data_IF_825866247781
#
_entry.id   IF_825866247781
#
_cell.length_a   1.000
_cell.length_b   1.000
_cell.length_c   1.000
_cell.angle_alpha   90.00
_cell.angle_beta   90.00
_cell.angle_gamma   90.00
#
_symmetry.space_group_name_H-M   'P 1'
#
loop_
_entity.id
_entity.type
_entity.pdbx_description
1 polymer ?
#
# COMPACT_ATOMS: atom_id res chain seq x y z
N UNK A 1 -10.82 28.55 27.31
CA UNK A 1 -11.33 27.41 26.48
C UNK A 1 -9.80 27.04 25.30
N UNK A 2 -9.45 26.22 26.07
CA UNK A 2 -8.02 25.67 25.33
C UNK A 2 -8.59 24.69 24.04
N UNK A 3 -8.45 25.07 23.01
CA UNK A 3 -8.43 23.62 21.93
C UNK A 3 -7.49 22.90 21.88
N UNK A 4 -7.20 21.89 22.04
CA UNK A 4 -5.95 21.01 21.79
C UNK A 4 -6.27 20.81 20.48
N UNK A 5 -4.86 21.54 19.67
CA UNK A 5 -4.71 21.20 18.38
C UNK A 5 -3.18 20.30 18.51
N UNK A 6 -3.40 19.01 18.86
CA UNK A 6 -2.57 17.80 19.25
C UNK A 6 -2.44 16.49 18.70
N UNK A 7 -4.02 16.50 17.89
CA UNK A 7 -4.09 15.51 16.91
C UNK A 7 -3.53 14.70 15.62
N UNK A 8 -3.42 15.89 15.11
CA UNK A 8 -3.71 15.94 13.37
C UNK A 8 -2.08 15.27 12.80
N UNK A 9 -0.99 15.43 14.04
CA UNK A 9 0.55 14.96 13.38
C UNK A 9 0.38 13.45 13.24
N UNK A 10 -0.38 12.59 14.10
CA UNK A 10 0.07 10.97 14.09
C UNK A 10 -0.75 10.66 13.09
N UNK A 11 -1.51 10.88 12.56
CA UNK A 11 -2.44 9.92 10.94
C UNK A 11 -2.26 10.33 9.68
N UNK A 12 -1.66 11.29 9.48
CA UNK A 12 -0.66 11.36 8.27
C UNK A 12 0.79 10.75 8.27
N UNK A 13 1.45 10.23 9.75
CA UNK A 13 2.16 9.72 9.80
C UNK A 13 1.75 8.08 9.59
N UNK A 14 0.85 7.51 10.12
CA UNK A 14 0.14 6.48 9.96
C UNK A 14 0.46 5.80 8.37
N UNK A 15 -0.17 6.86 7.87
CA UNK A 15 -0.61 6.29 6.64
C UNK A 15 1.09 6.49 5.04
N UNK A 16 1.25 7.63 5.86
CA UNK A 16 2.95 7.44 5.18
C UNK A 16 3.98 6.08 5.57
N UNK A 17 3.87 5.94 6.83
CA UNK A 17 4.43 4.77 7.27
C UNK A 17 4.01 3.58 6.36
N UNK A 18 2.69 3.37 6.31
CA UNK A 18 2.20 2.33 5.38
C UNK A 18 2.43 2.01 3.85
N UNK A 19 2.13 3.51 3.12
CA UNK A 19 2.86 3.30 1.83
C UNK A 19 4.32 2.96 1.92
N UNK A 20 5.50 3.74 2.70
CA UNK A 20 6.64 3.20 2.43
C UNK A 20 6.97 1.85 2.80
N UNK A 21 6.11 1.33 4.03
CA UNK A 21 6.01 0.12 4.14
C UNK A 21 5.75 -0.96 2.75
N UNK A 22 5.03 -0.16 2.30
CA UNK A 22 4.22 -0.95 1.01
C UNK A 22 5.58 -1.05 -0.21
N UNK A 23 5.92 0.51 -0.48
CA UNK A 23 6.77 0.57 -1.56
C UNK A 23 7.68 -0.32 -1.26
N UNK A 24 8.62 -0.40 -0.01
CA UNK A 24 10.19 -1.38 0.36
C UNK A 24 9.32 -2.91 -0.13
N UNK A 25 8.04 -3.18 0.64
CA UNK A 25 7.66 -4.73 0.02
C UNK A 25 7.53 -5.15 -1.42
N UNK A 26 6.90 -3.80 -2.00
CA UNK A 26 7.46 -4.40 -3.70
C UNK A 26 8.53 -4.31 -4.36
N UNK A 27 9.64 -3.49 -3.57
CA UNK A 27 10.96 -3.42 -3.70
C UNK A 27 11.51 -5.04 -3.57
N UNK A 28 11.01 -5.42 -2.51
CA UNK A 28 11.73 -6.99 -1.98
C UNK A 28 10.93 -7.78 -2.63
N UNK A 29 10.22 -7.92 -3.21
CA UNK A 29 9.25 -8.75 -4.14
C UNK A 29 9.38 -9.26 -5.62
N UNK A 30 10.21 -8.12 -6.29
CA UNK A 30 10.73 -7.53 -7.54
C UNK A 30 12.05 -7.94 -7.65
N UNK A 31 12.97 -7.84 -6.42
CA UNK A 31 14.31 -8.45 -6.37
C UNK A 31 13.94 -9.55 -5.94
N UNK A 32 12.84 -10.16 -5.47
CA UNK A 32 13.27 -11.92 -4.85
C UNK A 32 13.24 -12.69 -6.02
N UNK A 33 14.25 -14.12 -6.43
CA UNK A 33 14.22 -14.96 -7.24
C UNK A 33 13.51 -15.78 -7.12
N UNK A 34 13.07 -16.24 -5.55
CA UNK A 34 12.29 -17.35 -5.60
C UNK A 34 10.75 -16.83 -5.80
N UNK A 35 9.93 -17.56 -6.48
CA UNK A 35 8.69 -17.40 -6.62
C UNK A 35 7.71 -17.12 -5.73
N UNK A 36 7.83 -17.89 -4.27
CA UNK A 36 6.93 -18.11 -3.10
C UNK A 36 7.32 -16.75 -2.74
N UNK A 37 8.34 -16.39 -2.22
CA UNK A 37 8.60 -15.18 -1.81
C UNK A 37 8.46 -14.20 -2.64
N UNK A 38 8.81 -14.07 -3.08
CA UNK A 38 8.16 -12.67 -4.69
C UNK A 38 6.45 -12.39 -4.60
N UNK A 39 6.04 -13.69 -4.42
CA UNK A 39 4.14 -13.97 -4.37
C UNK A 39 4.03 -13.29 -2.89
N UNK A 40 4.65 -13.66 -1.63
CA UNK A 40 4.30 -12.84 -0.70
C UNK A 40 5.07 -11.99 -0.08
N UNK A 41 5.95 -11.23 -0.68
CA UNK A 41 6.10 -10.02 -0.50
C UNK A 41 5.39 -8.67 -1.09
N UNK A 42 4.95 -9.25 -2.43
CA UNK A 42 3.80 -8.14 -3.58
C UNK A 42 2.64 -8.26 -2.78
N UNK A 43 2.20 -9.36 -2.23
CA UNK A 43 0.65 -9.99 -1.60
C UNK A 43 0.99 -8.97 -0.07
N UNK A 44 1.88 -8.88 0.57
CA UNK A 44 2.22 -7.78 1.46
C UNK A 44 2.32 -6.42 1.20
N UNK A 45 2.87 -6.03 -0.15
CA UNK A 45 2.20 -4.52 -0.37
C UNK A 45 1.51 -4.83 -0.58
N UNK A 46 0.57 -5.00 -1.21
CA UNK A 46 -0.73 -4.89 -1.63
C UNK A 46 -1.69 -4.77 -0.40
N UNK A 47 -1.17 -5.87 0.46
CA UNK A 47 -2.17 -5.23 1.97
C UNK A 47 -1.69 -3.64 2.26
N UNK A 48 -0.38 -3.37 2.26
CA UNK A 48 -0.24 -2.35 3.52
C UNK A 48 -0.65 -1.02 2.27
N UNK A 49 -0.73 -1.27 0.71
CA UNK A 49 -1.52 -0.30 -0.20
C UNK A 49 -2.56 -0.14 0.77
N UNK A 50 -3.54 -1.13 0.50
CA UNK A 50 -5.01 -1.05 0.62
C UNK A 50 -5.14 -0.36 2.42
N UNK A 51 -3.97 -0.51 3.15
CA UNK A 51 -4.19 -0.16 4.75
C UNK A 51 -3.90 1.42 4.37
N UNK A 52 -3.21 1.55 3.48
CA UNK A 52 -2.87 3.13 3.15
C UNK A 52 -4.08 4.02 2.69
N UNK A 53 -4.35 3.61 1.64
CA UNK A 53 -6.12 4.30 1.49
C UNK A 53 -7.17 3.78 2.33
N UNK A 54 -7.19 3.09 3.16
CA UNK A 54 -8.29 3.41 4.74
C UNK A 54 -7.49 4.12 5.39
N UNK A 55 -5.99 4.32 5.85
CA UNK A 55 -5.61 5.58 6.92
C UNK A 55 -6.08 6.75 6.30
N UNK A 56 -6.01 7.09 4.61
CA UNK A 56 -6.13 8.11 3.83
C UNK A 56 -7.93 8.51 4.04
N UNK A 57 -8.63 7.45 4.20
CA UNK A 57 -9.90 7.75 3.69
C UNK A 57 -10.99 8.07 5.35
N UNK A 58 -10.53 7.00 6.00
CA UNK A 58 -11.35 6.88 7.67
C UNK A 58 -10.91 7.77 8.80
N UNK A 59 -9.50 7.87 8.63
CA UNK A 59 -9.12 8.65 9.73
C UNK A 59 -8.98 10.33 10.15
N UNK A 60 -9.59 10.87 9.21
CA UNK A 60 -10.33 12.30 9.10
C UNK A 60 -11.84 11.86 8.73
N UNK A 61 -12.32 13.44 9.41
CA UNK A 61 -13.84 13.13 9.45
C UNK A 61 -14.25 13.31 8.43
N UNK A 62 -13.75 13.81 7.49
CA UNK A 62 -14.35 14.64 6.25
C UNK A 62 -12.58 14.68 5.72
N UNK A 63 -12.31 13.41 4.83
CA UNK A 63 -11.01 13.77 3.54
C UNK A 63 -11.09 14.62 2.81
N UNK A 64 -10.37 15.52 2.45
CA UNK A 64 -10.07 16.44 1.89
C UNK A 64 -9.02 16.64 0.96
N UNK A 65 -9.12 17.25 -0.02
CA UNK A 65 -8.01 17.25 -1.52
C UNK A 65 -7.18 16.54 -2.11
N UNK A 66 -6.00 16.69 -1.23
CA UNK A 66 -4.85 16.02 -1.51
C UNK A 66 -4.52 14.46 -1.20
N UNK A 67 -5.52 14.27 -0.19
CA UNK A 67 -6.03 13.08 0.52
C UNK A 67 -6.78 12.21 -0.07
N UNK A 68 -7.69 12.58 -0.68
CA UNK A 68 -8.80 11.99 -1.59
C UNK A 68 -8.03 11.45 -3.14
N UNK A 69 -6.98 12.53 -3.67
CA UNK A 69 -6.22 12.60 -4.90
C UNK A 69 -5.41 10.96 -4.72
N UNK A 70 -4.81 11.19 -3.86
CA UNK A 70 -3.80 10.06 -3.39
C UNK A 70 -4.35 8.52 -2.91
N UNK A 71 -5.66 8.40 -2.49
CA UNK A 71 -6.34 7.38 -2.19
C UNK A 71 -6.81 7.03 -3.71
N UNK A 72 -7.63 7.73 -4.08
CA UNK A 72 -7.81 7.41 -5.55
C UNK A 72 -6.92 7.14 -6.58
N UNK A 73 -5.88 7.44 -6.90
CA UNK A 73 -4.61 7.15 -7.86
C UNK A 73 -4.00 5.82 -6.67
N UNK A 74 -4.22 5.55 -5.84
CA UNK A 74 -3.41 4.18 -5.25
C UNK A 74 -4.46 3.31 -5.29
N UNK A 75 -5.61 3.46 -5.20
CA UNK A 75 -6.72 2.40 -5.57
C UNK A 75 -7.04 2.23 -7.07
N UNK A 76 -6.81 2.95 -8.14
CA UNK A 76 -7.06 2.88 -9.43
C UNK A 76 -6.09 2.53 -10.22
N UNK A 77 -4.11 2.79 -9.87
CA UNK A 77 -3.46 2.68 -10.71
C UNK A 77 -2.00 1.33 -9.80
N UNK A 78 -2.07 1.86 -8.61
CA UNK A 78 -0.76 1.25 -7.74
C UNK A 78 -2.00 -0.71 -7.61
N UNK A 79 -3.29 -0.37 -6.89
CA UNK A 79 -4.02 -1.80 -6.57
C UNK A 79 -3.70 -2.69 -7.56
N UNK A 80 -4.25 -2.27 -9.01
CA UNK A 80 -4.10 -3.25 -9.89
C UNK A 80 -2.87 -3.34 -10.69
N UNK A 81 -1.77 -2.54 -10.40
CA UNK A 81 -0.90 -3.28 -11.33
C UNK A 81 -0.22 -4.30 -9.97
N UNK A 82 -0.23 -4.19 -8.75
CA UNK A 82 0.15 -5.03 -7.82
C UNK A 82 -0.65 -6.16 -7.88
N UNK A 83 -1.73 -5.89 -8.39
CA UNK A 83 -2.50 -7.02 -8.98
C UNK A 83 -1.91 -8.21 -10.11
N UNK A 84 -1.54 -7.40 -11.02
CA UNK A 84 -0.79 -8.03 -12.14
C UNK A 84 0.45 -8.64 -11.68
N UNK A 85 1.33 -8.40 -10.56
CA UNK A 85 2.31 -8.75 -10.49
C UNK A 85 2.37 -9.42 -9.99
N UNK A 86 1.11 -9.83 -9.03
CA UNK A 86 0.88 -10.98 -8.30
C UNK A 86 0.67 -12.43 -9.05
N UNK A 87 -0.36 -12.18 -10.36
CA UNK A 87 -0.78 -12.96 -11.20
C UNK A 87 0.77 -13.12 -11.42
N UNK A 88 1.52 -12.68 -12.19
CA UNK A 88 2.57 -12.66 -12.93
C UNK A 88 3.61 -13.24 -12.18
N UNK A 89 3.83 -13.46 -10.68
CA UNK A 89 4.83 -14.34 -9.78
C UNK A 89 3.83 -16.05 -9.57
N UNK A 90 2.71 -15.91 -9.73
CA UNK A 90 2.07 -17.41 -9.48
C UNK A 90 2.41 -17.90 -10.72
N UNK A 91 2.48 -17.14 -12.10
CA UNK A 91 2.85 -17.68 -13.56
C UNK A 91 4.48 -18.36 -13.62
N UNK A 92 5.57 -17.90 -12.95
CA UNK A 92 6.43 -17.93 -12.52
C UNK A 92 6.82 -19.34 -12.04
N UNK A 93 6.44 -19.35 -11.14
CA UNK A 93 6.31 -20.68 -9.65
C UNK A 93 5.55 -21.94 -10.40
N UNK A 94 4.91 -21.75 -12.03
CA UNK A 94 4.69 -23.04 -12.31
C UNK A 94 5.21 -23.23 -13.43
N UNK A 95 6.28 -22.40 -14.16
CA UNK A 95 7.04 -22.82 -15.01
C UNK A 95 8.20 -23.67 -14.58
N UNK A 96 8.58 -23.61 -13.14
CA UNK A 96 9.69 -24.14 -12.61
C UNK A 96 9.29 -25.54 -12.07
N UNK A 97 8.37 -25.82 -12.41
CA UNK A 97 8.41 -27.23 -11.40
C UNK A 97 7.33 -28.29 -12.99
#
# INVERSE_FOLDING_TARGET
MRATAASTGSSSSAAERALLSGLLAVCEGVHAYDADRKGEALRRARCLMSRCVGLLLIQDAEPEGEQLAWAARIESEVLPTLGGLIRWSEKLGRRER
#
